data_IF_767199603153
#
_entry.id   IF_767199603153
#
_cell.length_a   1.000
_cell.length_b   1.000
_cell.length_c   1.000
_cell.angle_alpha   90.00
_cell.angle_beta   90.00
_cell.angle_gamma   90.00
#
_symmetry.space_group_name_H-M   'P 1'
#
loop_
_entity.id
_entity.type
_entity.pdbx_description
1 polymer ?
#
# COMPACT_ATOMS: atom_id res chain seq x y z
N UNK A 1 11.88 14.20 5.54
CA UNK A 1 12.41 15.17 4.36
C UNK A 1 11.92 15.02 3.19
N UNK A 2 12.08 16.10 2.16
CA UNK A 2 11.16 15.91 0.81
C UNK A 2 11.68 15.33 0.20
N UNK A 3 11.45 14.15 -0.78
CA UNK A 3 11.76 13.41 -1.26
C UNK A 3 10.78 12.14 -2.31
N UNK A 4 11.48 11.31 -3.12
CA UNK A 4 10.54 10.17 -3.63
C UNK A 4 10.78 9.24 -2.15
N UNK A 5 9.67 8.86 -2.13
CA UNK A 5 9.73 7.60 -1.57
C UNK A 5 8.75 6.30 -2.26
N UNK A 6 9.10 5.48 -1.71
CA UNK A 6 9.13 4.02 -2.28
C UNK A 6 8.39 3.06 -1.43
N UNK A 7 6.62 2.42 -1.89
CA UNK A 7 6.24 1.70 -0.70
C UNK A 7 6.26 0.81 -1.91
N UNK A 8 6.12 -0.20 -0.82
CA UNK A 8 6.37 -1.83 -0.84
C UNK A 8 4.76 -2.23 -0.53
N UNK A 9 3.87 -2.50 -1.19
CA UNK A 9 2.68 -3.09 0.23
C UNK A 9 2.44 -4.47 -0.61
N UNK A 10 2.51 -6.20 0.49
CA UNK A 10 2.55 -7.59 -0.02
C UNK A 10 1.31 -7.34 0.59
N UNK A 11 -0.13 -8.46 -0.11
CA UNK A 11 -1.30 -8.40 0.44
C UNK A 11 -1.42 -10.02 -0.21
N UNK A 12 -2.22 -9.95 0.88
CA UNK A 12 -3.12 -11.96 0.17
C UNK A 12 -4.51 -11.65 1.09
N UNK A 13 -5.66 -11.23 0.99
CA UNK A 13 -5.77 -10.84 -0.86
C UNK A 13 -5.75 -9.44 -0.98
N UNK A 14 -6.74 -8.94 -1.38
CA UNK A 14 -6.94 -7.35 -1.78
C UNK A 14 -6.58 -6.32 -1.13
N UNK A 15 -5.52 -5.39 -1.21
CA UNK A 15 -5.67 -4.42 -0.88
C UNK A 15 -5.54 -3.02 -1.38
N UNK A 16 -5.33 -2.01 -0.65
CA UNK A 16 -5.92 -0.26 -1.16
C UNK A 16 -4.31 0.87 -0.59
N UNK A 17 -3.76 1.25 -0.97
CA UNK A 17 -2.77 1.99 -0.05
C UNK A 17 -2.99 3.54 -0.95
N UNK A 18 -3.50 4.48 0.26
CA UNK A 18 -3.79 5.57 0.42
C UNK A 18 -3.08 6.68 0.95
N UNK A 19 -2.30 8.02 0.08
CA UNK A 19 -1.16 9.11 0.51
C UNK A 19 -2.08 9.80 0.66
N UNK A 20 -2.49 10.84 1.47
CA UNK A 20 -2.62 12.45 2.05
C UNK A 20 -4.27 12.03 0.97
N UNK A 21 -4.64 10.69 1.26
CA UNK A 21 -6.05 11.29 0.37
C UNK A 21 -6.44 10.26 -0.73
N UNK A 22 -5.02 10.31 -1.35
CA UNK A 22 -5.00 10.20 -2.79
C UNK A 22 -4.44 8.58 -2.88
N UNK A 23 -5.61 7.70 -3.58
CA UNK A 23 -5.46 6.42 -4.17
C UNK A 23 -3.67 5.87 -4.54
N UNK A 24 -3.05 5.44 -4.00
CA UNK A 24 -1.86 5.05 -5.12
C UNK A 24 -1.76 3.50 -5.77
N UNK A 25 -2.52 2.81 -4.72
CA UNK A 25 -2.02 1.63 -5.06
C UNK A 25 -3.81 1.03 -5.16
N UNK A 26 -4.19 0.29 -5.93
CA UNK A 26 -5.44 -0.35 -6.22
C UNK A 26 -5.62 -1.76 -6.41
N UNK A 27 -5.41 -2.80 -4.92
CA UNK A 27 -5.40 -4.01 -5.77
C UNK A 27 -6.48 -4.71 -5.07
N UNK A 28 -7.52 -4.18 -5.19
CA UNK A 28 -9.14 -4.78 -4.69
C UNK A 28 -9.91 -6.34 -5.28
N UNK A 29 -8.66 -7.18 -5.50
CA UNK A 29 -9.51 -8.58 -5.96
C UNK A 29 -9.41 -9.74 -4.96
N UNK A 30 -9.44 -11.05 -5.07
CA UNK A 30 -9.09 -12.06 -4.55
C UNK A 30 -7.83 -12.51 -5.28
N UNK A 31 -6.70 -13.16 -4.44
CA UNK A 31 -5.39 -13.22 -4.52
C UNK A 31 -4.56 -13.72 -3.92
N UNK A 32 -4.20 -14.45 -4.71
CA UNK A 32 -2.46 -15.12 -3.77
C UNK A 32 -1.73 -13.96 -3.31
N UNK A 33 -1.03 -14.61 -2.46
CA UNK A 33 0.16 -12.90 -1.79
C UNK A 33 1.60 -12.69 -2.90
N UNK A 34 1.19 -11.57 -3.14
CA UNK A 34 2.13 -10.61 -4.03
C UNK A 34 2.15 -9.39 -3.57
N UNK A 35 3.28 -8.45 -3.98
CA UNK A 35 3.45 -7.22 -3.86
C UNK A 35 3.46 -6.05 -4.94
N UNK A 36 2.58 -4.71 -4.52
CA UNK A 36 2.49 -3.63 -5.24
C UNK A 36 3.10 -2.92 -4.72
N UNK A 37 4.17 -2.17 -5.70
CA UNK A 37 5.00 -1.18 -5.42
C UNK A 37 4.78 0.23 -6.25
N UNK A 38 5.08 1.15 -5.70
CA UNK A 38 4.60 2.84 -6.04
C UNK A 38 6.02 3.64 -5.42
N UNK A 39 6.90 4.35 -6.17
CA UNK A 39 6.94 5.52 -5.86
C UNK A 39 6.44 6.78 -5.66
N UNK A 40 6.41 7.37 -4.82
CA UNK A 40 5.85 8.68 -5.05
C UNK A 40 6.44 9.89 -4.51
N UNK A 41 6.57 11.18 -4.97
CA UNK A 41 7.29 12.58 -4.13
C UNK A 41 6.51 12.70 -2.99
N UNK A 42 7.31 13.08 -1.65
CA UNK A 42 6.33 13.77 -0.68
C UNK A 42 7.07 15.06 -0.46
N UNK A 43 6.28 15.69 -0.24
CA UNK A 43 6.86 17.39 0.36
C UNK A 43 7.46 16.80 1.95
N UNK A 44 8.38 18.10 2.50
CA UNK A 44 9.04 17.79 3.77
C UNK A 44 8.12 17.64 4.90
N UNK A 45 7.74 16.90 6.05
CA UNK A 45 6.42 17.55 7.05
C UNK A 45 5.64 15.73 6.89
N UNK A 46 4.63 15.86 7.92
CA UNK A 46 3.73 14.85 8.38
C UNK A 46 2.92 14.58 6.87
N UNK A 47 2.58 13.16 6.88
CA UNK A 47 1.74 12.54 5.57
C UNK A 47 0.67 11.31 6.23
N UNK A 48 -0.46 11.51 5.57
CA UNK A 48 -1.63 10.69 5.93
C UNK A 48 -1.33 9.67 5.47
N UNK A 49 -1.09 8.22 5.93
CA UNK A 49 -1.23 7.06 5.14
C UNK A 49 -2.13 6.41 5.66
N UNK A 50 -3.34 5.40 4.85
CA UNK A 50 -4.13 4.20 5.09
C UNK A 50 -3.72 3.47 4.47
N UNK A 51 -3.96 2.48 4.65
CA UNK A 51 -4.06 1.15 4.52
C UNK A 51 -6.04 0.52 3.95
N UNK A 52 -5.96 0.07 3.13
CA UNK A 52 -7.17 -0.71 3.32
C UNK A 52 -7.11 -2.17 2.82
N UNK A 53 -7.60 -3.26 3.43
CA UNK A 53 -7.23 -4.96 3.13
C UNK A 53 -8.32 -5.52 3.25
N UNK A 54 -8.46 -6.72 2.60
CA UNK A 54 -9.37 -7.95 3.11
C UNK A 54 -8.80 -9.22 2.78
N UNK A 55 -9.37 -9.99 3.65
CA UNK A 55 -8.96 -11.44 3.03
C UNK A 55 -10.70 -12.37 2.60
N UNK A 56 -10.39 -12.87 1.99
CA UNK A 56 -11.70 -13.68 0.82
C UNK A 56 -11.41 -15.00 1.83
N UNK A 57 -10.80 -15.87 1.48
CA UNK A 57 -10.66 -17.28 2.01
C UNK A 57 -8.93 -17.27 1.77
N UNK A 58 -8.73 -18.27 2.95
CA UNK A 58 -7.14 -19.02 3.07
C UNK A 58 -6.08 -17.99 4.26
N UNK A 59 -5.50 -17.90 3.17
CA UNK A 59 -4.07 -17.21 4.16
C UNK A 59 -4.12 -15.68 3.89
N UNK A 60 -3.97 -15.18 5.52
CA UNK A 60 -4.22 -13.64 5.67
C UNK A 60 -2.61 -13.01 5.75
N UNK A 61 -2.67 -12.28 4.91
CA UNK A 61 -0.87 -11.36 4.72
C UNK A 61 -1.09 -9.78 4.37
N UNK A 62 -0.61 -9.23 5.30
CA UNK A 62 -0.68 -7.35 5.00
C UNK A 62 0.69 -7.13 5.52
N UNK A 63 1.29 -6.22 4.92
CA UNK A 63 2.38 -5.58 5.23
C UNK A 63 2.80 -4.40 4.18
N UNK A 64 3.01 -3.45 4.71
CA UNK A 64 3.23 -2.17 4.22
C UNK A 64 4.83 -1.51 4.66
N UNK A 65 6.00 -1.48 3.64
CA UNK A 65 6.99 -1.08 4.01
C UNK A 65 7.30 0.24 3.02
N UNK A 66 8.53 0.98 3.48
CA UNK A 66 8.92 2.25 2.52
C UNK A 66 10.40 2.67 2.66
N UNK A 67 10.93 3.30 1.91
CA UNK A 67 12.34 3.96 2.02
C UNK A 67 12.18 5.16 1.40
#
# INVERSE_FOLDING_TARGET
>A
TAGNHTFNMTSDDGARLYIDGQLVINDWNDHASRTDTITKYLSAGTHNIKMEYYEAYGGAIVKLSWN
#
